data_IF_534841465003
#
_entry.id   IF_534841465003
#
_cell.length_a   1.000
_cell.length_b   1.000
_cell.length_c   1.000
_cell.angle_alpha   90.00
_cell.angle_beta   90.00
_cell.angle_gamma   90.00
#
_symmetry.space_group_name_H-M   'P 1'
#
loop_
_entity.id
_entity.type
_entity.pdbx_description
1 polymer ?
#
# COMPACT_ATOMS: atom_id res chain seq x y z
N UNK A 1 0.59 -15.67 -20.70
CA UNK A 1 0.78 -14.94 -19.41
C UNK A 1 -0.50 -15.49 -18.73
N UNK A 2 -0.55 -15.71 -17.50
CA UNK A 2 -2.02 -15.28 -16.69
C UNK A 2 -1.49 -14.08 -15.85
N UNK A 3 -2.77 -12.83 -16.01
CA UNK A 3 -2.69 -11.78 -15.10
C UNK A 3 -2.44 -12.00 -14.12
N UNK A 4 -1.51 -11.96 -13.25
CA UNK A 4 -1.79 -11.60 -11.74
C UNK A 4 -2.38 -10.55 -11.13
N UNK A 5 -3.58 -10.77 -10.51
CA UNK A 5 -4.82 -9.74 -9.70
C UNK A 5 -3.80 -9.33 -8.49
N UNK A 6 -3.73 -8.28 -8.32
CA UNK A 6 -3.69 -8.22 -6.58
C UNK A 6 -4.38 -7.02 -6.27
N UNK A 7 -4.85 -6.94 -4.99
CA UNK A 7 -5.85 -6.12 -4.48
C UNK A 7 -5.24 -5.55 -3.36
N UNK A 8 -5.34 -3.73 -3.18
CA UNK A 8 -4.08 -3.10 -2.43
C UNK A 8 -5.72 -2.17 -1.51
N UNK A 9 -5.67 -2.36 -0.37
CA UNK A 9 -5.99 -1.57 0.65
C UNK A 9 -5.34 -0.22 1.41
N UNK A 10 -6.42 0.82 1.47
CA UNK A 10 -5.57 1.91 1.85
C UNK A 10 -6.83 2.42 3.03
N UNK A 11 -5.90 2.81 3.94
CA UNK A 11 -6.53 3.77 4.77
C UNK A 11 -5.87 4.66 5.68
N UNK A 12 -6.31 5.84 5.27
CA UNK A 12 -5.45 7.39 5.48
C UNK A 12 -6.61 8.10 6.27
N UNK A 13 -5.77 8.08 7.60
CA UNK A 13 -5.97 8.95 8.52
C UNK A 13 -5.56 10.33 8.57
N UNK A 14 -5.99 11.16 9.86
CA UNK A 14 -5.88 12.74 9.66
C UNK A 14 -3.62 12.82 10.12
N UNK A 15 -3.37 11.72 10.65
CA UNK A 15 -2.17 11.22 11.07
C UNK A 15 -1.53 10.38 10.27
N UNK A 16 -2.40 9.04 9.77
CA UNK A 16 -1.22 7.62 9.77
C UNK A 16 -2.06 7.26 8.19
N UNK A 17 -0.93 7.12 7.78
CA UNK A 17 -1.04 6.10 6.67
C UNK A 17 -1.13 4.40 6.50
N UNK A 18 -1.96 3.52 6.34
CA UNK A 18 -1.73 1.75 6.38
C UNK A 18 -2.15 1.66 4.89
N UNK A 19 -1.29 0.82 4.15
CA UNK A 19 -1.57 0.24 3.05
C UNK A 19 -1.10 -1.16 3.53
N UNK A 20 -2.16 -2.07 2.68
CA UNK A 20 -1.71 -3.39 2.29
C UNK A 20 -2.07 -4.54 1.17
N UNK A 21 -1.45 -5.09 0.14
CA UNK A 21 -1.61 -5.78 -0.63
C UNK A 21 -1.82 -7.28 -0.32
N UNK A 22 -2.44 -7.77 -0.71
CA UNK A 22 -3.28 -9.37 -0.63
C UNK A 22 -3.04 -10.07 -2.34
N UNK A 23 -2.55 -11.03 -2.32
CA UNK A 23 -2.66 -12.05 -3.66
C UNK A 23 -4.18 -12.23 -3.62
N UNK A 24 -4.45 -13.47 -4.72
CA UNK A 24 -6.07 -13.98 -5.05
C UNK A 24 -6.12 -14.88 -3.34
N UNK A 25 -5.54 -15.71 -2.95
CA UNK A 25 -5.19 -16.44 -2.01
C UNK A 25 -5.70 -16.10 -0.34
N UNK A 26 -5.90 -14.31 -0.94
CA UNK A 26 -5.64 -13.20 0.53
C UNK A 26 -4.40 -13.56 1.16
N UNK A 27 -3.16 -14.05 0.99
CA UNK A 27 -1.92 -13.35 1.74
C UNK A 27 -1.44 -12.62 1.27
N UNK A 28 -1.05 -11.49 2.17
CA UNK A 28 -0.41 -10.35 2.54
C UNK A 28 1.02 -10.80 1.94
N UNK A 29 1.04 -9.61 0.75
CA UNK A 29 2.43 -9.50 -0.23
C UNK A 29 3.10 -8.43 0.26
N UNK A 30 2.71 -7.59 0.98
CA UNK A 30 2.96 -6.48 1.62
C UNK A 30 2.21 -5.14 2.39
N UNK A 31 2.74 -5.08 3.37
CA UNK A 31 1.68 -3.72 4.54
C UNK A 31 3.04 -3.06 5.02
N UNK A 32 2.22 -1.39 5.35
CA UNK A 32 3.30 -0.89 5.49
C UNK A 32 1.73 0.19 6.42
N UNK A 33 2.89 0.76 7.50
CA UNK A 33 1.94 1.87 8.17
C UNK A 33 3.08 3.06 8.27
N UNK A 34 2.12 3.80 7.55
CA UNK A 34 3.48 5.18 8.01
C UNK A 34 2.73 6.76 8.70
N UNK A 35 3.46 7.35 9.41
CA UNK A 35 2.62 8.82 9.48
C UNK A 35 2.92 9.68 8.62
N UNK A 36 1.99 10.43 7.71
CA UNK A 36 1.93 11.00 6.82
C UNK A 36 2.52 12.56 7.31
N UNK A 37 2.12 13.08 8.21
CA UNK A 37 2.12 14.21 8.70
C UNK A 37 1.80 15.35 7.73
N UNK A 38 0.16 15.21 7.64
CA UNK A 38 -0.18 16.11 6.50
C UNK A 38 0.46 16.25 4.88
N UNK A 39 1.03 14.87 4.53
CA UNK A 39 1.24 15.11 3.42
C UNK A 39 0.68 13.65 2.73
N UNK A 40 0.16 13.48 2.66
CA UNK A 40 -0.94 11.67 2.55
C UNK A 40 -0.80 11.86 0.75
N UNK A 41 -0.26 12.47 -0.34
CA UNK A 41 -0.20 11.96 -1.65
C UNK A 41 0.83 12.29 -1.89
N UNK A 42 2.45 12.30 -0.65
CA UNK A 42 3.39 11.98 -0.99
C UNK A 42 3.92 10.50 -0.06
N UNK A 43 3.20 10.19 0.97
CA UNK A 43 3.10 9.32 1.61
C UNK A 43 2.80 8.40 0.72
N UNK A 44 1.28 8.10 0.32
CA UNK A 44 1.21 7.00 -0.86
C UNK A 44 1.93 7.21 -2.15
N UNK A 45 2.20 7.88 -2.93
CA UNK A 45 3.16 7.77 -3.61
C UNK A 45 4.63 7.00 -3.30
N UNK A 46 5.37 7.39 -2.27
CA UNK A 46 6.14 6.70 -1.40
C UNK A 46 6.35 5.27 -1.22
N UNK A 47 4.67 4.54 -0.61
CA UNK A 47 4.35 3.34 -0.68
C UNK A 47 4.33 2.81 -1.65
N UNK A 48 3.19 3.38 -2.93
CA UNK A 48 3.38 2.81 -4.14
C UNK A 48 4.35 2.37 -4.77
N UNK A 49 6.32 3.10 -4.80
CA UNK A 49 7.38 3.31 -5.29
C UNK A 49 7.65 2.22 -4.79
N UNK A 50 7.70 1.95 -3.30
CA UNK A 50 8.13 0.64 -2.57
C UNK A 50 7.76 -0.81 -3.23
N UNK A 51 6.10 -0.80 -3.32
CA UNK A 51 5.66 -1.99 -3.93
C UNK A 51 6.01 -2.13 -5.40
N UNK A 52 6.54 -0.72 -6.22
CA UNK A 52 6.87 -1.41 -7.46
C UNK A 52 8.49 -2.00 -7.57
N UNK A 53 8.71 -2.03 -6.62
CA UNK A 53 10.52 -2.40 -6.59
C UNK A 53 10.77 -3.54 -5.88
N UNK A 54 9.47 -4.34 -5.08
CA UNK A 54 9.75 -5.46 -4.33
C UNK A 54 9.23 -6.34 -5.55
#
# INVERSE_FOLDING_TARGET
MSERTYSMGIDIGSITAKVVIIDSNTNIQYSAYRRHKAETGKTLLSVLDDVHQS
#
